data_IF_514523066200
#
_entry.id   IF_514523066200
#
_cell.length_a   1.000
_cell.length_b   1.000
_cell.length_c   1.000
_cell.angle_alpha   90.00
_cell.angle_beta   90.00
_cell.angle_gamma   90.00
#
_symmetry.space_group_name_H-M   'P 1'
#
loop_
_entity.id
_entity.type
_entity.pdbx_description
1 polymer ?
#
# COMPACT_ATOMS: atom_id res chain seq x y z
N UNK A 1 41.51 20.84 -6.63
CA UNK A 1 40.61 21.46 -5.51
C UNK A 1 40.74 20.40 -4.99
N UNK A 2 41.50 20.50 -3.24
CA UNK A 2 41.93 19.77 -2.24
C UNK A 2 40.31 19.50 -1.42
N UNK A 3 39.58 18.87 -1.23
CA UNK A 3 38.89 18.51 -0.06
C UNK A 3 39.63 18.62 1.31
N UNK A 4 38.97 19.47 2.50
CA UNK A 4 39.55 19.63 3.33
C UNK A 4 39.33 18.75 4.28
N UNK A 5 40.89 17.69 5.08
CA UNK A 5 40.78 16.77 5.48
C UNK A 5 39.61 16.53 6.55
N UNK A 6 38.53 17.70 6.95
CA UNK A 6 37.60 16.86 7.56
C UNK A 6 35.96 17.16 6.89
N UNK A 7 36.10 17.55 5.85
CA UNK A 7 34.93 17.69 4.95
C UNK A 7 33.87 16.26 5.39
N UNK A 8 34.34 14.90 5.11
CA UNK A 8 33.18 14.05 5.31
C UNK A 8 32.68 13.97 7.01
N UNK A 9 33.49 14.63 7.64
CA UNK A 9 33.40 14.86 9.29
C UNK A 9 31.82 15.70 9.47
N UNK A 10 32.49 16.90 8.79
CA UNK A 10 31.20 18.18 8.60
C UNK A 10 30.58 17.66 8.10
N UNK A 11 30.27 16.80 7.32
CA UNK A 11 29.03 16.51 6.10
C UNK A 11 28.41 15.27 6.92
N UNK A 12 28.75 14.77 7.69
CA UNK A 12 27.54 13.66 8.35
C UNK A 12 27.55 14.50 9.37
N UNK A 13 28.19 15.35 9.84
CA UNK A 13 27.24 15.85 11.32
C UNK A 13 26.45 17.24 10.62
N UNK A 14 26.20 17.17 9.41
CA UNK A 14 25.00 18.11 9.15
C UNK A 14 23.73 18.21 9.34
N UNK A 15 23.35 19.19 9.32
CA UNK A 15 21.68 19.12 9.96
C UNK A 15 20.59 19.77 9.01
N UNK A 16 19.55 19.23 8.24
CA UNK A 16 19.29 19.54 7.47
C UNK A 16 18.29 20.39 7.81
N UNK A 17 17.65 21.40 7.34
CA UNK A 17 17.15 22.67 7.64
C UNK A 17 15.44 22.31 7.40
N UNK A 18 16.01 22.07 5.83
CA UNK A 18 14.20 21.92 4.92
C UNK A 18 12.87 21.01 6.07
N UNK A 19 12.18 21.47 6.12
CA UNK A 19 10.96 21.20 6.80
C UNK A 19 10.54 20.55 5.95
N UNK A 20 10.69 20.74 4.55
CA UNK A 20 9.49 20.00 3.27
C UNK A 20 10.78 18.74 3.15
N UNK A 21 9.88 17.65 2.38
CA UNK A 21 10.40 16.40 2.40
C UNK A 21 10.25 16.18 0.86
N UNK A 22 11.25 16.48 -0.51
CA UNK A 22 10.93 16.42 -1.61
C UNK A 22 11.10 14.73 -2.35
N UNK A 23 11.56 14.08 -1.34
CA UNK A 23 11.73 12.62 -1.86
C UNK A 23 9.97 11.78 -1.51
N UNK A 24 9.50 12.25 -0.24
CA UNK A 24 8.23 11.67 -0.49
C UNK A 24 7.17 12.41 -1.65
N UNK A 25 7.09 13.69 -1.86
CA UNK A 25 6.49 14.24 -3.01
C UNK A 25 6.88 13.68 -4.18
N UNK A 26 7.89 13.26 -4.71
CA UNK A 26 8.45 12.67 -6.22
C UNK A 26 8.64 10.93 -5.98
N UNK A 27 8.34 10.21 -4.97
CA UNK A 27 7.42 8.87 -4.55
C UNK A 27 6.20 8.99 -5.31
N UNK A 28 5.37 10.08 -4.68
CA UNK A 28 3.88 10.10 -4.96
C UNK A 28 3.66 10.34 -6.31
N UNK A 29 4.59 11.12 -6.61
CA UNK A 29 4.03 11.71 -8.16
C UNK A 29 4.32 10.32 -9.53
N UNK A 30 6.02 9.87 -9.21
CA UNK A 30 6.38 8.88 -9.64
C UNK A 30 5.03 7.67 -9.39
N UNK A 31 4.63 7.20 -8.48
CA UNK A 31 3.92 6.34 -8.24
C UNK A 31 2.64 6.44 -9.36
N UNK A 32 2.34 7.86 -9.57
CA UNK A 32 1.05 7.95 -10.28
C UNK A 32 1.54 8.45 -11.60
N UNK A 33 2.45 8.39 -12.08
CA UNK A 33 3.11 8.87 -13.34
C UNK A 33 3.40 7.48 -14.10
N UNK A 34 4.15 6.45 -13.51
CA UNK A 34 3.77 4.94 -13.48
C UNK A 34 2.59 4.34 -13.88
N UNK A 35 1.42 4.82 -12.79
CA UNK A 35 0.11 4.26 -12.73
C UNK A 35 -0.67 4.87 -14.15
N UNK A 36 -0.41 6.06 -14.28
CA UNK A 36 -1.08 6.66 -15.50
C UNK A 36 -0.52 5.65 -16.86
N UNK A 37 0.62 5.29 -16.69
CA UNK A 37 1.48 4.79 -17.81
C UNK A 37 1.14 3.42 -18.09
N UNK A 38 1.08 2.63 -17.22
CA UNK A 38 0.67 1.27 -16.95
C UNK A 38 -0.98 1.08 -17.39
N UNK A 39 -1.43 2.22 -16.80
CA UNK A 39 -3.24 1.76 -17.44
C UNK A 39 -3.25 2.27 -18.73
N UNK A 40 -3.01 3.05 -19.30
CA UNK A 40 -2.83 3.13 -20.86
C UNK A 40 -2.53 2.26 -21.55
N UNK A 41 -0.79 1.70 -21.43
CA UNK A 41 -0.04 0.76 -21.68
C UNK A 41 -0.50 -0.68 -22.12
N UNK A 42 -1.75 -0.95 -21.26
CA UNK A 42 -2.48 -2.41 -21.06
C UNK A 42 -3.13 -2.39 -22.55
N UNK A 43 -3.67 -1.71 -22.48
CA UNK A 43 -4.31 -2.35 -23.99
C UNK A 43 -3.54 -1.93 -25.51
N UNK A 44 -2.65 -1.86 -25.17
CA UNK A 44 -1.46 -1.68 -26.21
C UNK A 44 -0.70 -3.19 -26.51
N UNK A 45 -0.88 -3.48 -27.61
CA UNK A 45 0.15 -4.75 -28.01
C UNK A 45 1.52 -4.98 -27.93
N UNK A 46 2.13 -3.52 -27.59
CA UNK A 46 3.71 -3.50 -27.00
C UNK A 46 4.24 -3.32 -25.43
N UNK A 47 2.73 -3.25 -25.04
CA UNK A 47 2.98 -4.00 -23.53
C UNK A 47 3.00 -5.47 -23.25
N UNK A 48 4.36 -5.50 -22.62
CA UNK A 48 4.37 -7.55 -22.19
C UNK A 48 3.32 -7.63 -20.86
N UNK A 49 2.59 -8.71 -21.63
CA UNK A 49 1.58 -9.16 -21.10
C UNK A 49 1.90 -9.40 -19.27
N UNK A 50 3.54 -10.03 -19.43
CA UNK A 50 4.29 -10.61 -17.75
C UNK A 50 4.15 -9.30 -17.04
N UNK A 51 3.78 -7.98 -17.38
CA UNK A 51 4.20 -7.14 -16.59
C UNK A 51 2.30 -6.59 -15.90
N UNK A 52 1.20 -6.87 -17.02
CA UNK A 52 -0.11 -7.08 -16.60
C UNK A 52 -0.16 -7.23 -15.16
N UNK A 53 -1.88 -7.58 -15.00
CA UNK A 53 -1.59 -7.91 -13.32
C UNK A 53 -1.85 -9.60 -13.59
N UNK A 54 -1.45 -10.11 -12.45
CA UNK A 54 -1.45 -11.52 -12.50
C UNK A 54 -2.86 -12.02 -11.69
N UNK A 55 -3.69 -12.76 -12.66
CA UNK A 55 -4.78 -13.84 -12.18
C UNK A 55 -4.84 -14.53 -11.00
N UNK A 56 -3.51 -15.24 -10.82
CA UNK A 56 -3.22 -16.81 -9.79
C UNK A 56 -2.21 -16.47 -9.14
N UNK A 57 -1.22 -16.71 -9.64
CA UNK A 57 0.30 -17.05 -8.86
C UNK A 57 1.47 -15.49 -9.90
N UNK A 58 2.27 -15.20 -8.95
CA UNK A 58 3.21 -14.18 -9.63
C UNK A 58 2.96 -12.83 -8.86
N UNK A 59 3.68 -12.10 -9.57
CA UNK A 59 3.47 -10.29 -9.36
C UNK A 59 3.87 -9.79 -10.77
N UNK A 60 3.07 -8.94 -11.41
CA UNK A 60 3.05 -8.01 -12.44
C UNK A 60 3.65 -6.59 -11.78
N UNK A 61 3.70 -5.71 -12.67
CA UNK A 61 4.15 -4.64 -12.39
C UNK A 61 2.67 -3.70 -11.98
N UNK A 62 1.78 -4.03 -12.87
CA UNK A 62 0.31 -3.44 -12.35
C UNK A 62 0.00 -3.76 -10.88
N UNK A 63 0.42 -5.04 -10.45
CA UNK A 63 -0.18 -5.57 -9.19
C UNK A 63 0.63 -4.37 -8.19
N UNK A 64 1.67 -4.32 -7.89
CA UNK A 64 2.27 -3.04 -7.44
C UNK A 64 1.84 -1.82 -6.88
N UNK A 65 0.95 -0.95 -7.96
CA UNK A 65 0.15 -0.18 -7.89
C UNK A 65 -0.40 -0.09 -7.12
N UNK A 66 -0.97 -1.26 -6.47
CA UNK A 66 -2.32 -0.58 -5.37
C UNK A 66 -1.51 -0.46 -3.88
N UNK A 67 -0.44 -1.48 -3.78
CA UNK A 67 0.55 -1.71 -2.90
C UNK A 67 1.44 -0.06 -2.46
N UNK A 68 1.54 0.76 -3.59
CA UNK A 68 2.25 1.85 -3.60
C UNK A 68 1.83 2.90 -3.28
N UNK A 69 0.30 2.90 -3.55
CA UNK A 69 -0.91 3.71 -3.38
C UNK A 69 -0.90 3.63 -1.94
N UNK A 70 -1.34 2.08 -1.23
CA UNK A 70 -1.68 2.50 0.10
C UNK A 70 -0.34 2.60 1.23
N UNK A 71 0.89 2.22 0.67
CA UNK A 71 2.23 2.85 1.08
C UNK A 71 2.03 4.59 1.30
N UNK A 72 2.30 4.61 0.01
CA UNK A 72 2.28 6.30 -0.21
C UNK A 72 1.01 7.21 0.78
N UNK A 73 -0.31 6.50 0.83
CA UNK A 73 -1.20 7.38 1.94
C UNK A 73 -0.80 7.34 3.35
N UNK A 74 -0.32 5.76 3.49
CA UNK A 74 0.49 6.02 5.22
C UNK A 74 1.96 6.72 5.39
N UNK A 75 2.61 7.35 4.28
CA UNK A 75 4.12 7.74 4.18
C UNK A 75 3.32 9.36 4.98
N UNK A 76 1.92 10.05 4.39
CA UNK A 76 1.78 11.33 4.71
C UNK A 76 0.48 11.16 6.20
N UNK A 77 0.26 10.13 6.63
CA UNK A 77 -0.48 9.91 7.81
C UNK A 77 -0.35 10.62 8.83
N UNK A 78 -1.18 11.14 9.40
CA UNK A 78 -0.93 11.87 10.90
C UNK A 78 -0.52 11.03 12.12
N UNK A 79 0.56 10.93 12.13
CA UNK A 79 1.03 9.09 13.11
C UNK A 79 0.93 9.98 14.62
N UNK A 80 0.92 11.45 14.54
CA UNK A 80 1.11 11.96 16.25
C UNK A 80 -0.80 11.34 16.60
N UNK A 81 -1.72 11.57 15.68
CA UNK A 81 -2.91 11.61 15.86
C UNK A 81 -3.29 9.61 15.99
N UNK A 82 -2.36 8.66 15.37
CA UNK A 82 -2.76 7.46 15.59
C UNK A 82 -2.07 6.82 16.28
N UNK A 83 -0.99 7.59 17.21
CA UNK A 83 -0.80 6.74 18.75
C UNK A 83 -1.31 7.19 19.55
N UNK A 84 -1.63 8.77 19.99
CA UNK A 84 -2.10 8.85 20.94
C UNK A 84 -3.63 9.57 21.36
N UNK A 85 -4.05 9.48 20.29
CA UNK A 85 -6.07 9.50 20.38
C UNK A 85 -6.88 8.27 19.65
N UNK A 86 -7.97 7.83 20.29
CA UNK A 86 -8.39 7.14 19.88
C UNK A 86 -9.07 7.53 18.29
N UNK A 87 -8.85 6.97 17.43
CA UNK A 87 -9.04 7.53 15.79
C UNK A 87 -10.62 7.36 15.65
N UNK A 88 -12.02 8.45 15.58
CA UNK A 88 -13.11 7.89 15.47
C UNK A 88 -13.54 7.07 14.23
N UNK A 89 -13.50 6.25 13.84
CA UNK A 89 -14.25 5.29 13.19
C UNK A 89 -14.99 5.85 12.34
N UNK A 90 -15.82 6.25 12.71
CA UNK A 90 -17.07 7.11 12.25
C UNK A 90 -16.81 8.50 11.28
N UNK A 91 -15.49 9.50 12.16
CA UNK A 91 -14.68 10.32 11.28
C UNK A 91 -14.04 9.67 9.90
N UNK A 92 -13.60 8.66 10.28
CA UNK A 92 -12.75 7.62 9.12
C UNK A 92 -13.64 7.05 8.11
N UNK A 93 -14.76 6.96 8.24
CA UNK A 93 -16.39 6.39 7.74
C UNK A 93 -16.08 7.61 6.31
N UNK A 94 -16.72 9.11 7.33
CA UNK A 94 -17.08 10.18 6.50
C UNK A 94 -16.28 10.55 5.83
N UNK A 95 -15.21 10.66 6.30
CA UNK A 95 -13.41 11.30 5.19
C UNK A 95 -13.58 9.61 4.41
N UNK A 96 -14.10 8.49 4.10
CA UNK A 96 -13.49 7.31 2.72
C UNK A 96 -15.13 8.00 1.93
N UNK A 97 -16.02 8.28 2.30
CA UNK A 97 -17.38 8.82 1.22
C UNK A 97 -16.61 9.23 -0.19
N UNK A 98 -15.86 10.12 -0.35
CA UNK A 98 -15.39 10.47 -1.76
C UNK A 98 -14.97 9.04 -2.53
N UNK A 99 -14.42 7.94 -1.93
CA UNK A 99 -13.74 7.01 -2.33
C UNK A 99 -14.65 5.78 -2.54
N UNK A 100 -16.22 5.40 -1.95
CA UNK A 100 -17.03 5.09 -1.96
C UNK A 100 -17.77 5.64 -3.28
N UNK A 101 -17.78 6.69 -3.16
CA UNK A 101 -18.65 7.17 -4.13
C UNK A 101 -17.98 7.34 -5.70
N UNK A 102 -16.69 7.78 -5.80
CA UNK A 102 -16.10 7.31 -7.01
C UNK A 102 -16.01 5.57 -7.27
N UNK A 103 -15.43 4.82 -6.18
CA UNK A 103 -16.00 3.28 -6.58
C UNK A 103 -17.18 3.04 -7.36
N UNK A 104 -18.50 3.46 -6.85
CA UNK A 104 -19.55 3.22 -7.38
C UNK A 104 -20.10 3.96 -8.75
N UNK A 105 -19.54 5.23 -8.64
CA UNK A 105 -19.29 5.85 -10.39
C UNK A 105 -18.77 4.77 -11.46
N UNK A 106 -17.63 4.26 -10.76
CA UNK A 106 -16.46 3.13 -11.76
C UNK A 106 -17.57 2.80 -11.92
N UNK A 107 -18.06 1.58 -11.08
CA UNK A 107 -19.20 0.28 -11.11
C UNK A 107 -20.11 0.81 -12.30
N UNK A 108 -20.75 1.26 -12.39
CA UNK A 108 -22.21 2.14 -12.61
C UNK A 108 -21.59 2.43 -14.29
N UNK A 109 -20.68 3.04 -14.38
CA UNK A 109 -19.94 3.46 -15.63
C UNK A 109 -19.28 2.13 -16.72
N UNK A 110 -18.88 1.47 -16.10
CA UNK A 110 -18.59 0.47 -16.71
C UNK A 110 -19.33 -1.09 -17.20
N UNK A 111 -20.43 -0.72 -16.14
CA UNK A 111 -21.14 -1.60 -16.31
C UNK A 111 -22.82 -1.01 -17.46
N UNK A 112 -22.58 0.30 -17.97
CA UNK A 112 -23.27 0.79 -18.62
C UNK A 112 -22.49 0.96 -20.25
N UNK A 113 -21.23 0.68 -19.69
CA UNK A 113 -20.50 0.93 -21.35
C UNK A 113 -20.24 -0.68 -21.78
N UNK A 114 -20.74 -1.67 -20.75
CA UNK A 114 -20.47 -2.81 -21.14
C UNK A 114 -18.93 -3.36 -21.34
N UNK A 115 -18.12 -2.50 -20.45
CA UNK A 115 -16.86 -2.72 -20.58
C UNK A 115 -16.41 -4.11 -19.81
N UNK A 116 -15.41 -4.75 -20.47
CA UNK A 116 -15.09 -6.02 -19.82
C UNK A 116 -13.62 -5.84 -18.84
N UNK A 117 -14.38 -6.22 -17.51
CA UNK A 117 -13.95 -5.97 -16.50
C UNK A 117 -13.58 -7.18 -16.01
N UNK A 118 -12.21 -7.51 -15.28
CA UNK A 118 -11.73 -8.77 -15.09
C UNK A 118 -12.37 -9.09 -13.67
N UNK A 119 -13.31 -9.89 -13.46
CA UNK A 119 -14.18 -10.20 -12.01
C UNK A 119 -12.89 -10.44 -11.31
N UNK A 120 -11.95 -11.72 -11.77
CA UNK A 120 -10.50 -12.05 -10.82
C UNK A 120 -9.78 -11.05 -10.34
N UNK A 121 -10.05 -9.59 -10.42
CA UNK A 121 -9.13 -8.83 -9.79
C UNK A 121 -9.65 -7.98 -8.47
N UNK A 122 -10.93 -8.15 -8.41
CA UNK A 122 -11.46 -7.41 -6.81
C UNK A 122 -12.91 -8.13 -6.83
N UNK A 123 -13.67 -8.47 -7.94
CA UNK A 123 -15.21 -8.84 -7.86
C UNK A 123 -15.88 -8.49 -8.88
N UNK A 124 -17.30 -8.35 -8.55
CA UNK A 124 -17.77 -8.12 -9.53
C UNK A 124 -18.21 -6.69 -9.48
N UNK A 125 -18.42 -6.16 -8.41
CA UNK A 125 -19.27 -5.15 -7.73
C UNK A 125 -17.98 -3.65 -7.44
N UNK A 126 -16.51 -4.36 -6.70
CA UNK A 126 -15.84 -4.52 -5.90
C UNK A 126 -14.89 -3.62 -6.90
N UNK A 127 -13.90 -2.63 -6.52
CA UNK A 127 -12.95 -2.25 -7.62
C UNK A 127 -11.74 -1.21 -6.30
N UNK A 128 -10.82 -0.89 -6.85
CA UNK A 128 -9.91 0.08 -6.47
C UNK A 128 -10.08 0.70 -5.14
N UNK A 129 -11.14 1.97 -5.41
CA UNK A 129 -11.83 2.87 -4.83
C UNK A 129 -12.10 2.21 -3.50
N UNK A 130 -12.96 0.76 -4.03
CA UNK A 130 -13.14 0.52 -2.42
C UNK A 130 -12.65 -0.10 -1.63
N UNK A 131 -11.71 -0.86 -2.36
CA UNK A 131 -10.49 -1.38 -1.54
C UNK A 131 -9.63 -0.36 -0.47
N UNK A 132 -9.69 0.75 -1.26
CA UNK A 132 -8.94 1.97 -1.15
C UNK A 132 -9.90 2.33 0.86
N UNK A 133 -11.26 2.40 0.38
CA UNK A 133 -11.82 2.67 1.33
C UNK A 133 -11.96 2.14 2.48
N UNK A 134 -12.11 0.58 2.24
CA UNK A 134 -12.20 -0.58 3.30
C UNK A 134 -10.90 -0.71 4.20
N UNK A 135 -10.04 -0.59 3.42
CA UNK A 135 -8.68 -0.45 4.19
C UNK A 135 -8.53 0.73 5.05
N UNK A 136 -8.93 1.70 4.70
CA UNK A 136 -8.67 2.95 5.73
C UNK A 136 -9.39 2.42 6.87
N UNK A 137 -11.01 2.37 7.06
CA UNK A 137 -11.84 1.93 7.76
C UNK A 137 -11.45 1.03 8.50
N UNK A 138 -10.64 -0.37 8.47
CA UNK A 138 -10.32 -1.13 9.03
C UNK A 138 -9.13 -0.72 9.69
N UNK A 139 -8.06 0.03 9.04
CA UNK A 139 -6.86 0.74 9.66
C UNK A 139 -7.21 1.00 11.18
N UNK A 140 -8.33 1.90 10.94
CA UNK A 140 -8.62 2.95 12.15
C UNK A 140 -9.38 2.14 13.42
N UNK A 141 -10.17 0.96 12.67
CA UNK A 141 -10.58 0.14 13.89
C UNK A 141 -10.25 -0.81 14.30
N UNK A 142 -9.18 -1.77 13.98
CA UNK A 142 -7.98 -2.28 14.76
C UNK A 142 -7.16 -1.08 15.38
N UNK A 143 -6.98 -0.24 14.95
CA UNK A 143 -6.05 1.13 16.11
C UNK A 143 -6.87 1.32 17.16
N UNK A 144 -8.13 1.73 16.85
CA UNK A 144 -8.66 1.89 18.16
C UNK A 144 -9.14 0.97 18.72
N UNK A 145 -8.87 -0.30 18.61
CA UNK A 145 -8.80 -1.26 19.37
C UNK A 145 -7.89 -2.02 20.38
N UNK A 146 -6.98 -2.06 19.19
CA UNK A 146 -5.10 -2.28 19.63
C UNK A 146 -4.22 -0.78 20.52
N UNK A 147 -4.80 -0.17 21.19
CA UNK A 147 -4.38 1.06 21.41
C UNK A 147 -3.16 0.93 22.65
N UNK A 148 -2.09 1.48 22.30
CA UNK A 148 -1.23 1.29 22.88
C UNK A 148 0.13 0.29 22.23
N UNK A 149 -0.57 -0.73 21.23
CA UNK A 149 0.34 -1.41 21.17
C UNK A 149 1.44 -1.09 19.97
N UNK A 150 2.42 -1.88 19.70
CA UNK A 150 3.62 -1.16 18.66
C UNK A 150 3.13 -1.70 17.19
N UNK A 151 2.78 -0.32 16.36
CA UNK A 151 2.50 -0.76 15.33
C UNK A 151 3.59 -1.66 14.21
N UNK A 152 4.63 -1.98 14.36
CA UNK A 152 4.87 -2.67 13.92
C UNK A 152 5.17 -4.55 14.37
N UNK A 153 4.28 -4.58 15.54
CA UNK A 153 4.43 -5.90 16.14
C UNK A 153 2.73 -6.09 15.65
N UNK A 154 2.03 -5.14 15.57
CA UNK A 154 1.00 -5.21 15.09
C UNK A 154 0.90 -5.85 13.53
N UNK A 155 1.84 -4.93 12.57
CA UNK A 155 1.64 -5.04 11.33
C UNK A 155 1.91 -6.64 11.50
N UNK A 156 2.94 -7.40 12.02
CA UNK A 156 3.39 -8.25 12.23
C UNK A 156 2.36 -9.70 12.02
N UNK A 157 1.38 -9.31 13.22
CA UNK A 157 0.44 -9.99 13.34
C UNK A 157 -0.70 -9.96 12.47
N UNK A 158 -0.84 -8.65 11.90
CA UNK A 158 -2.05 -8.53 10.98
C UNK A 158 -1.36 -9.40 9.95
N UNK A 159 -0.20 -9.58 9.04
CA UNK A 159 0.23 -10.18 8.04
C UNK A 159 -0.06 -12.13 8.36
N UNK A 160 0.46 -12.06 9.42
CA UNK A 160 1.17 -13.51 10.12
C UNK A 160 -0.92 -14.14 9.77
N UNK A 161 -1.42 -13.71 10.68
CA UNK A 161 -3.06 -14.13 10.64
C UNK A 161 -3.66 -13.82 9.06
N UNK A 162 -3.39 -12.99 8.44
CA UNK A 162 -3.56 -12.78 6.79
C UNK A 162 -3.33 -14.64 6.10
N UNK A 163 -1.94 -14.16 6.25
CA UNK A 163 -0.84 -15.70 5.39
C UNK A 163 -1.72 -17.14 6.25
N UNK A 164 -1.83 -16.96 7.62
CA UNK A 164 -2.67 -18.38 8.32
C UNK A 164 -3.87 -18.30 7.44
N UNK A 165 -4.64 -17.67 7.13
CA UNK A 165 -6.26 -17.80 6.80
C UNK A 165 -5.58 -17.95 5.21
N UNK A 166 -4.71 -17.66 4.76
CA UNK A 166 -4.74 -17.88 2.83
C UNK A 166 -4.73 -19.58 3.18
N UNK A 167 -3.40 -19.93 4.23
CA UNK A 167 -3.01 -21.34 4.27
C UNK A 167 -4.26 -22.56 4.47
N UNK A 168 -5.53 -21.71 5.34
CA UNK A 168 -6.38 -22.84 6.20
C UNK A 168 -7.57 -22.64 4.88
N UNK A 169 -7.07 -22.36 3.68
CA UNK A 169 -8.26 -22.49 2.45
C UNK A 169 -9.05 -21.24 2.05
N UNK A 170 -8.98 -19.94 2.45
CA UNK A 170 -9.24 -18.64 2.26
C UNK A 170 -8.38 -18.69 0.64
N UNK A 171 -7.20 -18.96 0.48
CA UNK A 171 -6.58 -18.83 -0.70
C UNK A 171 -7.65 -19.62 -1.99
N UNK A 172 -7.74 -20.81 -1.35
CA UNK A 172 -8.59 -21.89 -2.05
C UNK A 172 -9.66 -21.76 -2.81
N UNK A 173 -10.81 -20.85 -1.75
CA UNK A 173 -11.83 -20.19 -2.09
C UNK A 173 -11.20 -19.11 -2.67
N UNK A 174 -10.93 -18.12 -2.81
CA UNK A 174 -10.52 -17.10 -3.65
C UNK A 174 -10.29 -17.47 -5.13
N UNK A 175 -9.29 -18.24 -5.01
CA UNK A 175 -8.83 -18.97 -6.66
C UNK A 175 -9.99 -19.90 -6.99
N UNK A 176 -10.97 -20.46 -6.23
CA UNK A 176 -12.15 -21.55 -6.74
C UNK A 176 -12.54 -21.03 -7.76
N UNK A 177 -13.40 -21.92 -9.11
CA UNK A 177 -14.57 -21.43 -9.16
C UNK A 177 -15.45 -21.65 -9.46
N UNK A 178 -15.90 -21.41 -7.90
CA UNK A 178 -17.36 -21.80 -7.40
C UNK A 178 -18.07 -20.70 -7.85
N UNK A 179 -19.51 -21.34 -7.94
CA UNK A 179 -20.50 -19.89 -8.07
C UNK A 179 -20.43 -18.58 -7.45
N UNK A 180 -20.69 -17.76 -7.99
CA UNK A 180 -21.16 -16.09 -7.21
C UNK A 180 -22.05 -15.70 -7.05
N UNK A 181 -23.48 -16.80 -6.11
CA UNK A 181 -24.30 -16.88 -5.97
C UNK A 181 -24.87 -15.41 -5.36
N UNK A 182 -23.92 -15.40 -3.98
CA UNK A 182 -24.11 -13.88 -2.89
C UNK A 182 -23.09 -12.91 -3.04
N UNK A 183 -23.52 -11.87 -2.07
CA UNK A 183 -22.67 -10.84 -2.15
C UNK A 183 -21.02 -10.97 -2.14
N UNK A 184 -21.02 -11.78 -0.99
CA UNK A 184 -19.73 -11.98 -0.27
C UNK A 184 -18.96 -12.97 -1.61
N UNK A 185 -19.39 -14.08 -1.76
CA UNK A 185 -18.65 -14.92 -3.11
C UNK A 185 -18.79 -13.99 -4.51
N UNK A 186 -19.19 -13.03 -4.99
CA UNK A 186 -19.23 -12.04 -5.90
C UNK A 186 -18.26 -11.36 -5.54
N UNK A 187 -17.80 -10.51 -4.68
CA UNK A 187 -16.79 -9.90 -4.03
C UNK A 187 -15.59 -10.57 -3.08
N UNK A 188 -15.34 -11.92 -3.33
CA UNK A 188 -14.48 -12.65 -2.58
C UNK A 188 -12.83 -12.05 -2.51
N UNK A 189 -12.40 -11.63 -4.12
CA UNK A 189 -10.81 -11.07 -3.96
C UNK A 189 -10.32 -9.74 -2.99
N UNK A 190 -11.79 -8.95 -3.67
CA UNK A 190 -11.14 -7.95 -2.96
C UNK A 190 -11.67 -7.61 -1.35
N UNK A 191 -12.59 -8.41 -0.80
CA UNK A 191 -12.76 -8.80 0.61
C UNK A 191 -11.57 -9.31 1.38
N UNK A 192 -11.17 -10.81 0.83
CA UNK A 192 -9.80 -11.28 1.30
C UNK A 192 -8.78 -10.72 1.36
N UNK A 193 -8.47 -9.55 0.05
CA UNK A 193 -7.17 -9.31 0.10
C UNK A 193 -7.11 -7.94 1.05
N UNK A 194 -8.17 -7.25 2.10
CA UNK A 194 -8.29 -6.28 2.10
C UNK A 194 -7.44 -6.15 3.84
N UNK A 195 -7.27 -7.32 4.12
CA UNK A 195 -6.20 -7.77 5.51
C UNK A 195 -4.57 -6.86 5.50
N UNK A 196 -4.35 -7.99 4.12
CA UNK A 196 -3.47 -7.71 3.27
C UNK A 196 -2.29 -6.26 3.27
N UNK A 197 -4.08 -5.76 2.48
CA UNK A 197 -3.72 -4.01 2.19
C UNK A 197 -3.71 -3.31 3.92
N UNK A 198 -3.81 -3.87 4.69
CA UNK A 198 -4.18 -3.32 6.03
C UNK A 198 -2.65 -3.45 6.81
N UNK A 199 -2.03 -4.43 6.68
CA UNK A 199 -0.89 -5.07 6.61
C UNK A 199 0.49 -3.96 6.16
N UNK A 200 0.07 -3.63 4.94
CA UNK A 200 1.23 -3.35 4.08
C UNK A 200 0.66 -1.53 4.66
N UNK A 201 -0.26 -1.00 5.14
CA UNK A 201 -0.74 0.09 4.86
C UNK A 201 0.14 0.39 6.43
N UNK A 202 -0.19 -0.52 7.81
CA UNK A 202 0.77 -0.22 9.20
C UNK A 202 2.49 -0.30 8.62
N UNK A 203 3.19 -1.75 7.74
CA UNK A 203 4.08 -0.97 7.90
C UNK A 203 4.76 -0.11 6.73
N UNK A 204 3.69 0.61 6.01
CA UNK A 204 4.05 2.09 5.23
C UNK A 204 4.17 3.11 6.29
N UNK A 205 3.30 3.01 7.40
CA UNK A 205 3.42 3.54 8.98
C UNK A 205 4.70 3.71 9.23
N UNK A 206 5.38 2.56 9.92
CA UNK A 206 6.66 2.37 10.66
C UNK A 206 7.81 2.86 9.63
N UNK A 207 7.73 2.69 7.98
CA UNK A 207 8.28 3.25 7.33
C UNK A 207 8.64 5.09 7.44
N UNK A 208 7.76 5.38 7.31
CA UNK A 208 7.01 6.50 7.50
C UNK A 208 7.57 7.26 8.83
N UNK A 209 7.82 6.68 10.10
CA UNK A 209 7.92 7.25 11.47
C UNK A 209 9.68 7.13 11.34
N UNK A 210 10.46 6.10 10.77
CA UNK A 210 11.59 5.99 10.44
C UNK A 210 12.76 7.06 9.64
N UNK A 211 11.04 7.97 7.98
CA UNK A 211 11.85 8.72 7.52
C UNK A 211 11.55 9.95 8.25
N UNK A 212 11.07 10.20 9.34
CA UNK A 212 10.72 11.42 10.07
C UNK A 212 11.76 11.25 10.99
N UNK A 213 12.15 10.87 11.84
CA UNK A 213 13.05 10.10 12.67
C UNK A 213 14.70 10.67 11.73
N UNK A 214 15.27 10.53 10.32
CA UNK A 214 16.18 10.45 9.59
C UNK A 214 16.56 11.90 9.35
N UNK A 215 15.29 12.56 8.82
CA UNK A 215 15.12 13.68 8.32
C UNK A 215 16.12 15.33 9.19
N UNK A 216 16.40 14.58 10.28
CA UNK A 216 17.05 15.54 11.28
C UNK A 216 18.54 15.60 10.81
N UNK A 217 18.80 14.77 10.22
CA UNK A 217 20.42 14.85 9.73
C UNK A 217 20.72 14.07 8.75
N UNK A 218 22.18 14.55 7.83
CA UNK A 218 22.51 13.70 6.71
C UNK A 218 23.13 12.05 7.27
N UNK A 219 23.42 12.21 8.61
CA UNK A 219 24.02 10.78 8.81
C UNK A 219 23.12 9.29 8.80
N UNK A 220 22.01 10.17 9.30
CA UNK A 220 20.79 9.45 9.88
C UNK A 220 19.75 9.21 8.44
N UNK A 221 19.69 10.02 7.87
CA UNK A 221 19.12 9.90 6.28
C UNK A 221 19.99 8.84 5.35
N UNK A 222 21.67 8.83 5.21
CA UNK A 222 22.08 7.73 4.82
C UNK A 222 22.09 6.51 5.37
N UNK A 223 21.97 6.40 6.64
CA UNK A 223 21.55 5.03 7.28
C UNK A 223 20.44 4.83 7.14
N UNK A 224 19.49 5.18 7.24
CA UNK A 224 18.12 5.14 6.64
C UNK A 224 17.66 4.82 5.07
N UNK A 225 18.41 5.46 4.42
CA UNK A 225 18.71 4.90 2.86
C UNK A 225 19.38 3.69 2.68
N UNK A 226 20.39 3.07 3.48
CA UNK A 226 20.97 2.01 3.67
C UNK A 226 20.27 0.81 3.93
N UNK A 227 19.29 1.31 4.94
CA UNK A 227 18.48 -0.05 6.09
C UNK A 227 17.91 0.08 4.69
N UNK A 228 16.74 0.78 3.88
CA UNK A 228 15.72 0.36 3.44
C UNK A 228 16.59 -0.42 2.25
N UNK A 229 17.07 -0.13 1.49
CA UNK A 229 18.42 -0.71 0.65
C UNK A 229 18.35 -1.92 0.81
N UNK A 230 19.13 -2.50 2.08
CA UNK A 230 19.32 -3.47 2.44
C UNK A 230 17.94 -4.19 2.51
N UNK A 231 16.87 -3.91 2.92
CA UNK A 231 15.40 -4.37 3.44
C UNK A 231 15.35 -4.58 2.12
N UNK A 232 15.39 -3.80 1.04
CA UNK A 232 14.16 -4.11 -0.64
C UNK A 232 15.39 -5.33 -0.77
N UNK A 233 16.62 -5.59 -0.65
CA UNK A 233 17.53 -6.71 -1.65
C UNK A 233 17.19 -7.76 -1.21
N UNK A 234 16.88 -7.63 0.44
CA UNK A 234 16.53 -8.80 1.06
C UNK A 234 15.27 -9.58 0.52
N UNK A 235 14.20 -8.87 0.51
CA UNK A 235 12.89 -9.23 0.42
C UNK A 235 12.89 -9.17 -1.17
N UNK A 236 13.42 -8.77 -1.60
CA UNK A 236 13.50 -9.26 -3.57
C UNK A 236 14.20 -10.80 -3.45
N UNK A 237 15.34 -10.97 -2.34
CA UNK A 237 15.91 -12.12 -2.71
C UNK A 237 15.13 -13.33 -2.08
N UNK A 238 14.25 -13.28 -0.99
CA UNK A 238 12.69 -13.87 -0.91
C UNK A 238 12.16 -14.17 -1.32
N UNK A 239 11.87 -13.17 -2.37
CA UNK A 239 10.79 -13.69 -3.40
C UNK A 239 11.47 -14.01 -4.83
N UNK A 240 12.84 -14.33 -5.02
CA UNK A 240 13.37 -14.68 -6.06
C UNK A 240 13.55 -16.27 -5.89
N UNK A 241 13.63 -17.21 -4.62
CA UNK A 241 13.65 -17.66 -4.17
C UNK A 241 12.80 -19.06 -4.30
#
# INVERSE_FOLDING_TARGET
MVLPKNFIRELLTSNITESRRPYITNFRALTNVMTAICILAVDFKVFPRRFAKTENFGSGLMDTGVGLFVISNSLVAPQGKLEALSPSVWKSVKSSIPLIVLGGARFLATKQIDYQTHISEYGVHWNFFITLAVTKILCTLIISVTRGVNIFLLSVVVVSVHQGLLSSGLQDWVLSSQPRDDFLSANREGIASCLGYVALYFIGVCVAKELKLAGLSFRNNLITMCKLSMTSILLWSVTTL
#
